data_IF_835974925663
#
_entry.id   IF_835974925663
#
_cell.length_a   1.000
_cell.length_b   1.000
_cell.length_c   1.000
_cell.angle_alpha   90.00
_cell.angle_beta   90.00
_cell.angle_gamma   90.00
#
_symmetry.space_group_name_H-M   'P 1'
#
loop_
_entity.id
_entity.type
_entity.pdbx_description
1 polymer ?
#
# COMPACT_ATOMS: atom_id res chain seq x y z
N UNK A 1 6.04 7.47 23.02
CA UNK A 1 7.23 6.75 21.90
C UNK A 1 6.53 5.77 21.15
N UNK A 2 6.59 6.10 19.54
CA UNK A 2 5.51 5.60 18.43
C UNK A 2 6.39 4.13 18.76
N UNK A 3 5.25 2.81 19.23
CA UNK A 3 5.64 1.72 19.08
C UNK A 3 6.07 1.04 17.71
N UNK A 4 6.00 1.53 16.57
CA UNK A 4 6.58 0.82 15.49
C UNK A 4 7.70 0.94 15.22
N UNK A 5 8.87 1.65 15.57
CA UNK A 5 10.16 1.76 15.90
C UNK A 5 10.77 0.27 16.40
N UNK A 6 10.00 -0.28 17.27
CA UNK A 6 10.74 -1.86 17.73
C UNK A 6 10.74 -2.64 16.97
N UNK A 7 10.02 -2.16 15.91
CA UNK A 7 10.08 -3.32 14.39
C UNK A 7 10.70 -3.27 13.32
N UNK A 8 11.31 -3.67 12.45
CA UNK A 8 11.97 -3.92 11.49
C UNK A 8 10.98 -3.27 10.10
N UNK A 9 9.79 -4.19 9.98
CA UNK A 9 8.51 -4.30 8.95
C UNK A 9 7.29 -3.72 9.80
N UNK A 10 6.39 -2.53 9.29
CA UNK A 10 5.34 -2.53 9.79
C UNK A 10 4.58 -2.71 8.12
N UNK A 11 3.31 -3.31 8.82
CA UNK A 11 2.14 -3.68 7.50
C UNK A 11 0.98 -3.03 7.79
N UNK A 12 1.36 -1.38 6.32
CA UNK A 12 -0.06 -1.02 6.70
C UNK A 12 -1.13 -1.91 5.86
N UNK A 13 -2.44 -1.80 6.51
CA UNK A 13 -3.61 -1.99 6.16
C UNK A 13 -4.59 -0.99 6.18
N UNK A 14 -5.23 0.01 5.28
CA UNK A 14 -6.11 0.88 5.49
C UNK A 14 -7.32 0.33 4.95
N UNK A 15 -8.63 0.66 5.56
CA UNK A 15 -9.87 0.02 5.87
C UNK A 15 -10.81 0.98 5.79
N UNK A 16 -11.55 0.48 5.30
CA UNK A 16 -12.97 1.49 4.84
C UNK A 16 -14.37 0.87 4.75
N UNK A 17 -15.13 0.71 6.12
CA UNK A 17 -16.63 -0.20 6.07
C UNK A 17 -16.16 -1.78 5.58
N UNK A 18 -15.32 -2.65 6.45
CA UNK A 18 -14.70 -3.67 6.18
C UNK A 18 -14.77 -5.00 7.51
N UNK A 19 -16.28 -4.79 7.92
CA UNK A 19 -16.29 -5.38 9.77
C UNK A 19 -16.07 -6.61 9.18
N UNK A 20 -16.91 -7.40 8.21
CA UNK A 20 -17.21 -8.45 8.00
C UNK A 20 -15.24 -9.11 7.53
N UNK A 21 -14.22 -8.08 7.40
CA UNK A 21 -13.44 -9.06 7.04
C UNK A 21 -11.74 -8.78 8.24
N UNK A 22 -12.27 -7.95 8.72
CA UNK A 22 -11.24 -8.19 10.04
C UNK A 22 -10.60 -8.92 10.96
N UNK A 23 -11.69 -9.93 11.07
CA UNK A 23 -11.47 -11.07 12.16
C UNK A 23 -10.15 -11.92 11.10
N UNK A 24 -11.33 -12.26 9.68
CA UNK A 24 -10.22 -13.25 9.02
C UNK A 24 -8.69 -12.81 8.87
N UNK A 25 -8.77 -10.90 8.57
CA UNK A 25 -7.51 -10.67 8.43
C UNK A 25 -6.98 -10.65 9.73
N UNK A 26 -6.99 -10.46 11.14
CA UNK A 26 -6.51 -10.83 12.14
C UNK A 26 -6.01 -12.35 12.36
N UNK A 27 -6.84 -13.39 11.95
CA UNK A 27 -6.14 -14.40 11.64
C UNK A 27 -5.04 -15.00 10.88
N UNK A 28 -5.12 -14.63 9.70
CA UNK A 28 -3.81 -14.80 9.14
C UNK A 28 -2.98 -13.70 9.33
N UNK A 29 -3.07 -12.24 9.56
CA UNK A 29 -2.08 -11.17 9.85
C UNK A 29 -1.30 -12.05 10.96
N UNK A 30 -2.25 -12.89 12.33
CA UNK A 30 -1.50 -13.48 13.36
C UNK A 30 -0.46 -14.58 13.35
N UNK A 31 -1.14 -15.61 12.21
CA UNK A 31 -0.53 -16.76 11.82
C UNK A 31 1.16 -16.25 11.19
N UNK A 32 0.78 -15.33 10.12
CA UNK A 32 2.14 -14.85 9.73
C UNK A 32 2.46 -14.42 10.00
N UNK A 33 3.04 -13.13 11.27
CA UNK A 33 3.82 -12.53 11.60
C UNK A 33 5.01 -13.41 12.35
N UNK A 34 4.53 -14.78 13.12
CA UNK A 34 6.04 -15.13 13.28
C UNK A 34 6.47 -15.89 12.48
N UNK A 35 6.59 -15.81 11.40
CA UNK A 35 7.13 -16.87 10.47
C UNK A 35 7.56 -15.27 9.50
N UNK A 36 7.00 -14.38 9.61
CA UNK A 36 7.82 -13.18 8.79
C UNK A 36 9.46 -13.22 8.72
N UNK A 37 10.18 -13.10 7.71
CA UNK A 37 11.60 -12.35 7.98
C UNK A 37 12.26 -11.77 8.57
N UNK A 38 11.87 -11.03 9.07
CA UNK A 38 11.91 -9.96 10.21
C UNK A 38 11.08 -9.63 11.01
N UNK A 39 11.77 -8.62 12.38
CA UNK A 39 10.72 -7.97 13.39
C UNK A 39 9.71 -7.63 12.41
N UNK A 40 8.07 -8.12 12.88
CA UNK A 40 6.95 -7.34 12.02
C UNK A 40 5.88 -6.48 12.61
N UNK A 41 5.20 -5.87 12.60
CA UNK A 41 3.80 -5.62 13.11
C UNK A 41 2.64 -5.08 11.97
N UNK A 42 1.72 -5.22 12.36
CA UNK A 42 0.47 -4.69 11.95
C UNK A 42 -0.13 -3.22 12.18
N UNK A 43 -0.23 -2.15 11.50
CA UNK A 43 -0.90 -1.39 11.61
C UNK A 43 -2.22 -0.99 10.42
N UNK A 44 -3.16 -1.07 11.30
CA UNK A 44 -5.00 -0.77 11.11
C UNK A 44 -4.90 1.07 10.78
N UNK A 45 -5.33 1.24 9.42
CA UNK A 45 -5.49 2.61 9.02
C UNK A 45 -6.82 2.76 8.97
N UNK A 46 -7.97 3.39 9.84
CA UNK A 46 -8.80 3.12 9.79
C UNK A 46 -9.96 4.85 9.32
N UNK A 47 -9.99 4.53 7.75
CA UNK A 47 -10.11 5.68 7.19
C UNK A 47 -11.54 6.30 7.15
N UNK A 48 -12.28 6.42 8.13
CA UNK A 48 -13.37 6.78 9.06
C UNK A 48 -14.19 6.57 8.24
N UNK A 49 -14.35 4.99 8.66
CA UNK A 49 -15.66 3.61 8.45
C UNK A 49 -16.73 4.09 9.51
N UNK A 50 -18.02 3.54 8.73
CA UNK A 50 -19.11 3.80 9.23
C UNK A 50 -20.00 2.58 9.49
N UNK A 51 -19.30 1.71 9.66
CA UNK A 51 -19.91 0.41 9.80
C UNK A 51 -19.11 0.19 11.53
N UNK A 52 -19.12 -1.05 12.08
CA UNK A 52 -18.75 -1.54 13.26
C UNK A 52 -16.98 -1.98 12.91
N UNK A 53 -16.58 -1.47 11.80
CA UNK A 53 -15.20 -1.76 11.25
C UNK A 53 -14.00 -1.16 12.46
N UNK A 54 -13.83 0.11 13.52
CA UNK A 54 -13.36 0.57 14.23
C UNK A 54 -13.62 0.18 15.29
N UNK A 55 -14.65 -0.47 15.91
CA UNK A 55 -14.73 -1.62 17.00
C UNK A 55 -14.05 -2.76 16.57
N UNK A 56 -14.20 -3.42 15.74
CA UNK A 56 -13.40 -4.92 16.21
C UNK A 56 -12.03 -4.49 15.39
N UNK A 57 -11.23 -3.04 14.47
CA UNK A 57 -10.00 -2.95 14.73
C UNK A 57 -9.54 -2.83 16.27
N UNK A 58 -10.26 -2.15 17.36
CA UNK A 58 -9.74 -1.59 18.67
C UNK A 58 -9.47 -3.71 19.69
N UNK A 59 -10.90 -4.06 19.06
CA UNK A 59 -10.65 -5.35 19.38
C UNK A 59 -9.34 -6.03 19.32
N UNK A 60 -9.11 -6.24 18.21
CA UNK A 60 -7.66 -6.55 17.57
C UNK A 60 -6.33 -6.09 18.25
N UNK A 61 -6.66 -5.34 17.95
CA UNK A 61 -5.12 -4.53 18.99
C UNK A 61 -5.16 -4.57 20.31
N UNK A 62 -6.30 -4.57 21.11
CA UNK A 62 -6.31 -4.95 22.78
C UNK A 62 -6.04 -6.35 22.83
N UNK A 63 -6.01 -7.07 21.77
CA UNK A 63 -5.56 -8.65 22.17
C UNK A 63 -4.23 -9.01 21.97
N UNK A 64 -3.57 -8.27 20.47
CA UNK A 64 -2.39 -8.91 20.06
C UNK A 64 -1.30 -7.46 20.13
N UNK A 65 -0.14 -7.86 20.76
CA UNK A 65 0.61 -7.09 20.81
C UNK A 65 1.41 -6.23 19.98
N UNK A 66 1.54 -6.81 18.54
CA UNK A 66 2.02 -6.00 17.21
C UNK A 66 0.95 -5.62 16.82
N UNK A 67 -0.50 -5.50 17.12
CA UNK A 67 -1.49 -4.89 16.24
C UNK A 67 -1.50 -3.50 16.60
N UNK A 68 -1.37 -2.52 15.93
CA UNK A 68 -1.67 -1.06 16.09
C UNK A 68 -2.83 -0.77 15.02
N UNK A 69 -3.78 0.53 15.27
CA UNK A 69 -4.40 1.45 14.58
C UNK A 69 -3.78 2.63 15.01
N UNK A 70 -4.96 3.23 13.72
CA UNK A 70 -5.19 4.80 13.78
C UNK A 70 -6.23 4.81 13.13
N UNK A 71 -7.05 6.04 13.83
CA UNK A 71 -8.45 6.04 12.89
C UNK A 71 -8.53 7.92 12.79
N UNK A 72 -8.96 7.60 11.00
CA UNK A 72 -8.75 9.07 10.26
C UNK A 72 -10.61 9.98 11.00
N UNK A 73 -10.68 10.95 10.97
CA UNK A 73 -11.96 11.37 11.34
C UNK A 73 -12.68 11.12 10.21
N UNK A 74 -12.44 11.43 9.00
CA UNK A 74 -13.49 11.09 7.86
C UNK A 74 -12.74 10.55 6.53
N UNK A 75 -13.50 9.77 5.26
CA UNK A 75 -13.07 9.34 5.01
C UNK A 75 -12.76 10.24 3.83
N UNK A 76 -11.20 10.05 3.64
CA UNK A 76 -10.53 10.48 2.38
C UNK A 76 -10.10 9.57 1.41
N UNK A 77 -10.29 8.32 1.18
CA UNK A 77 -9.70 7.66 0.19
C UNK A 77 -8.77 6.79 0.53
N UNK A 78 -8.26 5.59 -0.43
CA UNK A 78 -7.28 4.85 0.05
C UNK A 78 -5.82 5.70 0.10
N UNK A 79 -5.68 6.64 -0.53
CA UNK A 79 -4.47 7.46 -0.74
C UNK A 79 -3.95 8.41 0.14
N UNK A 80 -5.48 8.84 1.01
CA UNK A 80 -5.56 9.55 2.42
C UNK A 80 -4.70 8.41 3.46
N UNK A 81 -5.40 7.47 3.39
CA UNK A 81 -5.54 6.57 4.55
C UNK A 81 -4.26 5.79 4.49
N UNK A 82 -3.28 5.34 3.17
CA UNK A 82 -2.26 4.86 3.20
C UNK A 82 -0.72 6.01 3.45
N UNK A 83 -1.32 7.10 2.85
CA UNK A 83 -0.20 7.97 3.69
C UNK A 83 -0.78 8.57 5.05
N UNK A 84 -1.51 8.70 5.89
CA UNK A 84 -1.20 8.60 7.08
C UNK A 84 -0.52 7.41 8.05
N UNK A 85 -1.47 6.69 7.27
CA UNK A 85 -0.25 4.74 7.65
C UNK A 85 1.40 5.21 7.67
N UNK A 86 1.92 5.71 5.99
CA UNK A 86 3.36 6.22 6.11
C UNK A 86 3.62 6.83 7.30
N UNK A 87 3.11 8.04 7.14
CA UNK A 87 3.43 9.05 7.89
C UNK A 87 3.78 8.91 9.26
N UNK A 88 3.09 7.75 9.98
CA UNK A 88 2.91 7.87 11.35
C UNK A 88 3.71 6.34 11.74
N UNK A 89 4.25 5.73 10.73
CA UNK A 89 5.18 4.85 10.80
C UNK A 89 6.88 4.78 10.72
N UNK A 90 7.05 4.26 11.74
CA UNK A 90 8.67 4.40 12.42
C UNK A 90 9.34 3.27 12.11
N UNK A 91 9.50 2.07 11.91
CA UNK A 91 9.66 0.91 10.88
C UNK A 91 10.96 1.27 9.73
N UNK A 92 11.95 0.22 9.55
CA UNK A 92 12.73 0.68 8.58
C UNK A 92 11.86 0.20 6.72
N UNK A 93 11.17 -1.00 7.00
CA UNK A 93 10.01 -0.94 6.18
C UNK A 93 8.96 -1.15 5.89
N UNK A 94 8.19 -0.95 4.83
CA UNK A 94 6.55 -0.14 5.26
C UNK A 94 6.06 -1.43 3.99
N UNK A 95 5.16 -2.20 4.66
CA UNK A 95 4.19 -2.96 3.72
C UNK A 95 2.84 -2.09 3.65
N UNK A 96 2.51 -2.68 2.17
CA UNK A 96 1.11 -2.31 1.76
C UNK A 96 0.39 -3.46 1.80
N UNK A 97 -1.20 -3.48 2.27
CA UNK A 97 -2.03 -4.66 1.93
C UNK A 97 -3.43 -4.15 2.01
N UNK A 98 -4.42 -4.37 1.36
CA UNK A 98 -5.76 -4.59 0.66
C UNK A 98 -6.72 -5.21 2.12
N UNK A 99 -7.93 -4.47 2.97
CA UNK A 99 -8.57 -5.91 3.78
C UNK A 99 -9.07 -6.69 3.11
N UNK A 100 -9.20 -6.55 1.68
CA UNK A 100 -10.20 -7.82 1.14
C UNK A 100 -9.72 -8.94 0.94
N UNK A 101 -8.70 -9.58 1.63
CA UNK A 101 -8.46 -10.88 1.42
C UNK A 101 -7.96 -11.25 0.01
N UNK A 102 -7.84 -10.25 -0.64
CA UNK A 102 -7.14 -11.13 -1.82
C UNK A 102 -5.93 -11.14 -1.98
N UNK A 103 -4.75 -10.53 -1.46
CA UNK A 103 -3.23 -11.18 -1.04
C UNK A 103 -3.72 -11.96 0.22
N UNK A 104 -2.57 -12.40 0.06
CA UNK A 104 -1.87 -13.44 1.43
C UNK A 104 -0.89 -12.53 2.02
N UNK A 105 -0.68 -12.72 3.51
CA UNK A 105 0.57 -12.12 4.02
C UNK A 105 1.80 -13.03 3.58
N UNK A 106 1.85 -13.91 3.54
CA UNK A 106 2.99 -14.69 3.45
C UNK A 106 3.62 -14.36 1.83
N UNK A 107 3.11 -14.07 1.30
CA UNK A 107 3.89 -13.28 -0.19
C UNK A 107 4.67 -12.18 0.46
N UNK A 108 4.46 -11.40 1.31
CA UNK A 108 5.47 -10.61 1.98
C UNK A 108 6.59 -11.51 1.89
N UNK A 109 7.09 -12.33 2.74
CA UNK A 109 8.52 -13.15 2.69
C UNK A 109 8.97 -13.09 1.47
N UNK A 110 8.25 -13.31 0.10
CA UNK A 110 8.72 -13.47 -1.53
C UNK A 110 9.55 -12.10 -1.91
N UNK A 111 8.85 -10.58 -1.36
CA UNK A 111 9.09 -9.30 -1.31
C UNK A 111 10.31 -9.27 -0.93
N UNK A 112 10.17 -9.27 0.66
CA UNK A 112 11.11 -8.59 1.64
C UNK A 112 12.48 -9.49 1.39
N UNK A 113 12.39 -10.72 0.66
CA UNK A 113 14.12 -11.34 0.18
C UNK A 113 14.68 -10.80 -1.08
N UNK A 114 13.85 -9.97 -1.34
CA UNK A 114 14.63 -8.28 -2.17
C UNK A 114 14.62 -6.93 -1.85
N UNK A 115 14.23 -6.89 -1.06
CA UNK A 115 13.75 -5.58 -0.44
C UNK A 115 15.26 -4.47 0.36
N UNK A 116 16.31 -5.43 0.56
CA UNK A 116 17.71 -5.24 0.78
C UNK A 116 18.38 -4.17 -0.33
N UNK A 117 17.73 -4.89 -1.45
CA UNK A 117 18.49 -4.26 -2.72
C UNK A 117 17.72 -3.00 -3.80
N UNK A 118 16.47 -2.83 -3.20
CA UNK A 118 15.78 -2.04 -3.86
C UNK A 118 14.99 -1.28 -3.34
N UNK A 119 13.99 -0.08 -3.19
CA UNK A 119 13.13 0.98 -2.49
C UNK A 119 12.24 0.92 -2.70
N UNK A 120 11.43 -0.15 -3.40
CA UNK A 120 10.12 -0.64 -3.74
C UNK A 120 10.10 -1.89 -4.32
N UNK A 121 9.87 -2.90 -3.67
CA UNK A 121 9.36 -4.39 -4.05
C UNK A 121 7.94 -4.45 -4.14
N UNK A 122 7.14 -4.93 -5.25
CA UNK A 122 5.70 -5.21 -5.75
C UNK A 122 5.44 -6.59 -6.33
N UNK A 123 4.43 -6.75 -5.76
CA UNK A 123 3.87 -7.97 -6.20
C UNK A 123 3.42 -7.69 -7.83
N UNK A 124 3.39 -8.83 -8.45
CA UNK A 124 2.63 -8.94 -9.84
C UNK A 124 1.54 -10.07 -9.84
N UNK A 125 0.21 -9.84 -9.93
CA UNK A 125 -0.91 -10.72 -9.62
C UNK A 125 -0.29 -11.78 -11.19
N UNK A 126 -0.43 -12.80 -10.23
CA UNK A 126 -0.48 -14.28 -11.69
C UNK A 126 -2.26 -15.03 -11.69
N UNK A 127 -2.27 -15.67 -12.59
CA UNK A 127 -3.56 -15.97 -12.65
C UNK A 127 -4.86 -15.78 -12.72
N UNK A 128 -5.08 -14.43 -13.22
CA UNK A 128 -5.99 -13.27 -12.84
C UNK A 128 -7.42 -14.03 -13.92
N UNK A 129 -8.63 -14.45 -13.04
CA UNK A 129 -9.51 -15.23 -13.38
C UNK A 129 -10.48 -13.82 -13.53
N UNK A 130 -10.05 -12.53 -14.06
CA UNK A 130 -10.85 -11.44 -14.10
C UNK A 130 -11.87 -11.71 -15.74
N UNK A 131 -13.21 -11.03 -15.56
CA UNK A 131 -13.83 -10.88 -17.00
C UNK A 131 -13.00 -10.31 -18.62
N UNK A 132 -13.47 -10.86 -19.27
CA UNK A 132 -12.71 -10.47 -20.52
C UNK A 132 -12.83 -8.58 -20.63
N UNK A 133 -13.97 -7.89 -20.28
CA UNK A 133 -14.09 -6.43 -20.04
C UNK A 133 -13.21 -5.87 -19.29
N UNK A 134 -12.36 -6.55 -18.16
CA UNK A 134 -12.15 -6.49 -17.08
C UNK A 134 -10.25 -6.40 -17.48
N UNK A 135 -9.83 -7.02 -18.09
CA UNK A 135 -8.74 -7.53 -18.30
C UNK A 135 -8.27 -6.48 -19.68
N UNK A 136 -9.60 -5.83 -20.56
CA UNK A 136 -9.49 -4.84 -21.51
C UNK A 136 -9.38 -3.22 -20.56
N UNK A 137 -10.37 -3.08 -20.28
CA UNK A 137 -10.38 -2.28 -19.63
C UNK A 137 -8.84 -1.27 -18.59
N UNK A 138 -8.51 -2.94 -17.81
CA UNK A 138 -6.85 -2.96 -16.77
C UNK A 138 -6.00 -2.53 -18.25
N UNK A 139 -6.07 -3.04 -19.32
CA UNK A 139 -5.04 -3.01 -20.20
C UNK A 139 -4.97 -1.64 -21.06
N UNK A 140 -5.95 -1.14 -21.32
CA UNK A 140 -6.21 0.26 -21.20
C UNK A 140 -5.37 1.63 -20.21
N UNK A 141 -6.25 1.37 -19.45
CA UNK A 141 -5.56 1.94 -18.11
C UNK A 141 -3.90 1.87 -18.33
N UNK A 142 -3.43 1.17 -17.89
CA UNK A 142 -1.93 0.64 -17.79
C UNK A 142 -1.07 0.84 -19.08
N UNK A 143 -1.93 0.97 -20.28
CA UNK A 143 -1.14 1.21 -21.59
C UNK A 143 -1.11 2.97 -21.17
N UNK A 144 -2.41 3.55 -21.28
CA UNK A 144 -2.16 4.73 -20.75
C UNK A 144 -1.14 5.14 -19.58
N UNK A 145 -0.96 4.67 -18.40
CA UNK A 145 0.21 4.78 -17.38
C UNK A 145 1.11 4.63 -18.06
N UNK A 146 1.78 3.34 -18.47
CA UNK A 146 2.84 2.88 -19.02
C UNK A 146 3.55 4.56 -20.32
N UNK A 147 2.80 4.93 -20.80
CA UNK A 147 2.90 5.85 -21.94
C UNK A 147 3.39 6.97 -21.27
N UNK A 148 2.76 7.51 -20.52
CA UNK A 148 3.04 8.33 -19.64
C UNK A 148 4.48 8.47 -18.28
N UNK A 149 4.26 7.45 -17.75
CA UNK A 149 5.41 7.21 -16.50
C UNK A 149 6.59 6.41 -16.98
N UNK A 150 6.64 5.72 -17.62
CA UNK A 150 7.82 4.83 -18.23
C UNK A 150 8.40 4.17 -17.50
N UNK A 151 7.49 4.12 -16.44
CA UNK A 151 8.35 2.70 -15.27
C UNK A 151 8.41 1.62 -15.43
N UNK A 152 8.43 1.02 -16.69
CA UNK A 152 8.63 -1.01 -16.31
C UNK A 152 7.71 -1.93 -15.75
N UNK A 153 6.27 -1.09 -15.38
CA UNK A 153 5.79 -1.85 -14.40
C UNK A 153 4.61 -2.81 -15.17
N UNK A 154 4.25 -3.84 -15.08
CA UNK A 154 3.27 -4.64 -15.45
C UNK A 154 1.90 -4.55 -14.55
N UNK A 155 1.88 -4.55 -13.70
CA UNK A 155 0.87 -4.52 -12.72
C UNK A 155 1.13 -3.36 -11.58
N UNK A 156 0.74 -2.26 -11.38
CA UNK A 156 0.45 -1.49 -10.39
C UNK A 156 -0.95 -1.28 -9.59
N UNK A 157 -1.70 -2.09 -9.77
CA UNK A 157 -2.92 -2.24 -9.27
C UNK A 157 -2.45 -3.63 -8.15
N UNK A 158 -1.79 -4.43 -7.67
CA UNK A 158 -1.88 -5.21 -6.89
C UNK A 158 -1.38 -4.52 -5.43
N UNK A 159 -2.29 -5.04 -4.57
CA UNK A 159 -2.10 -4.33 -3.51
C UNK A 159 -0.42 -4.64 -2.56
N UNK A 160 -0.36 -5.37 -2.63
CA UNK A 160 0.94 -6.26 -2.44
C UNK A 160 2.17 -5.39 -2.71
N UNK A 161 2.65 -4.27 -1.60
CA UNK A 161 3.95 -3.75 -1.83
C UNK A 161 5.15 -4.00 -0.42
N UNK A 162 6.12 -3.38 -0.72
CA UNK A 162 7.52 -3.40 0.49
C UNK A 162 7.89 -2.24 -0.27
N UNK A 163 8.22 -1.57 0.71
CA UNK A 163 9.11 0.37 0.41
C UNK A 163 9.89 0.23 1.55
N UNK A 164 11.09 0.56 1.36
CA UNK A 164 12.05 1.92 2.52
C UNK A 164 11.44 2.87 2.39
N UNK A 165 11.58 3.12 4.04
CA UNK A 165 10.32 3.83 5.27
C UNK A 165 11.03 5.38 4.17
N UNK A 166 12.29 5.71 4.50
CA UNK A 166 13.17 7.17 3.98
C UNK A 166 12.48 7.18 2.28
N UNK A 167 12.30 6.26 1.20
CA UNK A 167 11.45 6.50 -0.02
C UNK A 167 10.43 7.05 0.36
N UNK A 168 9.38 5.80 1.25
CA UNK A 168 7.93 5.91 1.14
C UNK A 168 7.64 7.24 1.93
N UNK A 169 7.83 7.56 3.03
CA UNK A 169 7.68 9.08 3.56
C UNK A 169 7.85 10.24 2.37
N UNK A 170 9.12 10.37 1.60
CA UNK A 170 9.30 11.45 0.89
C UNK A 170 8.19 11.53 -0.46
N UNK A 171 7.89 10.56 -0.73
CA UNK A 171 6.33 10.64 -1.81
C UNK A 171 5.72 11.76 -2.03
N UNK A 172 5.59 12.38 -2.93
CA UNK A 172 5.10 13.55 -2.90
C UNK A 172 3.37 12.59 -3.14
N UNK A 173 2.69 13.40 -2.01
CA UNK A 173 1.31 12.56 -2.58
C UNK A 173 0.11 13.84 -2.53
N UNK A 174 -1.00 13.04 -3.97
CA UNK A 174 -1.95 13.17 -4.29
C UNK A 174 -3.46 12.42 -3.71
N UNK A 175 -4.50 12.85 -4.50
CA UNK A 175 -5.79 12.13 -4.82
C UNK A 175 -5.23 11.19 -5.67
N UNK A 176 -5.47 9.81 -5.60
CA UNK A 176 -5.35 8.82 -6.55
C UNK A 176 -3.92 8.28 -6.67
N UNK A 177 -3.02 8.83 -5.76
CA UNK A 177 -1.44 8.56 -5.97
C UNK A 177 -0.96 6.71 -6.12
N UNK A 178 -1.68 6.13 -5.39
CA UNK A 178 -1.59 4.81 -4.98
C UNK A 178 -1.18 4.14 -6.40
N UNK A 179 -1.50 4.48 -6.88
CA UNK A 179 -1.27 4.22 -8.76
C UNK A 179 0.05 4.21 -9.20
N UNK A 180 0.62 5.27 -8.77
CA UNK A 180 2.09 5.80 -9.34
C UNK A 180 2.92 5.51 -8.48
N UNK A 181 2.96 5.19 -7.04
CA UNK A 181 4.09 4.24 -6.10
C UNK A 181 5.14 4.60 -7.04
N UNK A 182 5.03 3.18 -8.20
CA UNK A 182 6.69 2.78 -8.59
C UNK A 182 7.23 4.13 -8.97
N UNK A 183 6.35 4.44 -10.49
CA UNK A 183 6.88 5.71 -10.85
C UNK A 183 7.59 7.14 -10.16
N UNK A 184 6.80 7.29 -8.79
CA UNK A 184 7.26 8.22 -7.98
C UNK A 184 8.37 7.47 -7.11
N UNK A 185 9.05 6.22 -6.88
CA UNK A 185 9.72 5.94 -6.28
C UNK A 185 11.18 6.33 -7.92
N UNK A 186 10.79 5.91 -8.76
CA UNK A 186 11.86 6.19 -9.76
C UNK A 186 11.73 7.88 -9.86
N UNK A 187 10.64 8.39 -10.19
CA UNK A 187 11.55 9.66 -9.63
C UNK A 187 12.51 10.48 -8.48
N UNK A 188 12.66 9.89 -7.56
CA UNK A 188 13.51 9.29 -6.41
C UNK A 188 14.60 8.84 -6.73
N UNK A 189 15.04 8.45 -8.22
CA UNK A 189 15.87 7.59 -7.89
C UNK A 189 16.23 6.33 -8.00
N UNK A 190 15.29 5.91 -6.91
CA UNK A 190 15.08 4.49 -6.77
C UNK A 190 14.98 3.67 -7.81
N UNK A 191 15.10 1.98 -6.87
CA UNK A 191 15.07 1.02 -7.89
C UNK A 191 13.55 0.58 -7.61
N UNK A 192 12.98 -0.60 -8.45
CA UNK A 192 12.15 -1.17 -8.61
C UNK A 192 12.29 -2.74 -8.54
N UNK A 193 11.53 -3.17 -7.61
CA UNK A 193 11.22 -4.53 -8.40
C UNK A 193 9.81 -5.23 -8.72
N UNK A 194 9.55 -6.31 -9.20
CA UNK A 194 8.32 -6.72 -9.46
C UNK A 194 8.64 -8.31 -9.14
N UNK A 195 7.63 -9.09 -8.77
CA UNK A 195 8.08 -10.34 -8.04
C UNK A 195 6.40 -10.87 -8.00
N UNK A 196 6.13 -11.86 -8.78
CA UNK A 196 4.67 -12.79 -9.33
C UNK A 196 4.45 -13.37 -7.79
N UNK A 197 3.13 -12.68 -7.34
CA UNK A 197 2.65 -12.97 -5.86
C UNK A 197 1.45 -13.77 -6.70
N UNK A 198 0.56 -14.48 -5.39
CA UNK A 198 -1.03 -15.31 -5.49
C UNK A 198 -1.99 -13.82 -4.93
N UNK A 199 -2.88 -14.57 -5.51
CA UNK A 199 -4.46 -13.29 -6.29
C UNK A 199 -5.68 -14.41 -6.17
N UNK A 200 -6.25 -14.13 -5.19
CA UNK A 200 -7.30 -14.61 -4.66
C UNK A 200 -8.62 -13.94 -4.84
N UNK A 201 -9.83 -14.60 -4.67
CA UNK A 201 -10.89 -13.65 -5.46
C UNK A 201 -11.79 -13.03 -3.55
N UNK A 202 -12.38 -11.88 -4.16
CA UNK A 202 -12.94 -11.34 -3.06
C UNK A 202 -13.84 -11.94 -1.67
N UNK A 203 -13.37 -12.61 -1.17
CA UNK A 203 -14.58 -13.45 0.04
C UNK A 203 -15.51 -12.96 0.61
N UNK A 204 -15.86 -11.42 0.99
CA UNK A 204 -16.77 -11.07 1.20
C UNK A 204 -16.81 -8.89 1.08
N UNK A 205 -17.86 -8.66 1.15
CA UNK A 205 -18.26 -7.09 0.94
C UNK A 205 -18.37 -6.69 -0.53
N UNK A 206 -19.22 -5.14 -0.79
CA UNK A 206 -19.25 -4.51 -2.18
C UNK A 206 -17.93 -4.04 -2.94
N UNK A 207 -18.40 -4.42 -4.03
CA UNK A 207 -17.12 -3.71 -4.59
C UNK A 207 -17.54 -2.01 -4.96
N UNK A 208 -16.96 -0.98 -4.03
CA UNK A 208 -17.27 0.44 -3.99
C UNK A 208 -16.95 1.10 -5.41
N UNK A 209 -16.17 0.42 -6.41
CA UNK A 209 -15.88 0.99 -7.26
C UNK A 209 -16.66 1.36 -8.67
N UNK A 210 -17.25 2.72 -8.68
CA UNK A 210 -18.40 3.10 -9.96
C UNK A 210 -17.67 3.21 -11.46
N UNK A 211 -18.11 2.57 -12.64
CA UNK A 211 -17.69 3.13 -13.85
C UNK A 211 -16.98 4.09 -14.06
N UNK A 212 -17.60 5.33 -13.57
CA UNK A 212 -17.20 6.50 -14.30
C UNK A 212 -15.88 7.17 -13.55
N UNK A 213 -16.18 6.89 -12.29
CA UNK A 213 -14.52 7.02 -11.37
C UNK A 213 -12.99 6.27 -11.68
N UNK A 214 -13.67 5.40 -12.75
CA UNK A 214 -12.57 4.33 -13.39
C UNK A 214 -11.76 4.90 -14.48
N UNK A 215 -12.65 5.65 -15.30
CA UNK A 215 -11.55 6.59 -16.25
C UNK A 215 -11.19 7.94 -16.61
N UNK A 216 -11.90 8.75 -15.54
CA UNK A 216 -11.72 9.94 -15.90
C UNK A 216 -10.62 10.22 -14.83
N UNK A 217 -10.84 9.60 -13.16
CA UNK A 217 -10.20 10.06 -12.16
C UNK A 217 -8.66 9.27 -12.62
N UNK A 218 -8.02 8.84 -13.15
CA UNK A 218 -6.94 8.11 -13.98
C UNK A 218 -6.16 8.98 -14.73
N UNK A 219 -7.44 9.52 -15.62
CA UNK A 219 -6.31 10.91 -16.71
C UNK A 219 -6.50 11.94 -15.99
N UNK A 220 -7.12 12.26 -14.80
CA UNK A 220 -6.48 13.55 -14.13
C UNK A 220 -5.26 13.21 -13.13
N UNK A 221 -4.86 12.41 -12.61
CA UNK A 221 -4.12 11.61 -11.76
C UNK A 221 -2.73 11.46 -12.74
N UNK A 222 -2.73 11.31 -14.00
CA UNK A 222 -1.71 10.76 -14.91
C UNK A 222 -1.23 12.43 -15.21
N UNK A 223 -2.25 13.58 -15.48
CA UNK A 223 -1.95 14.90 -15.55
C UNK A 223 -1.20 15.37 -14.22
N UNK A 224 -1.48 15.44 -12.82
CA UNK A 224 -0.83 15.51 -12.09
C UNK A 224 0.40 15.00 -12.01
N UNK A 225 0.75 13.92 -12.15
CA UNK A 225 2.10 13.10 -11.93
C UNK A 225 3.11 13.74 -12.91
N UNK A 226 2.53 13.80 -14.36
CA UNK A 226 3.10 14.47 -15.54
C UNK A 226 3.71 15.81 -15.38
N UNK A 227 2.88 16.99 -14.64
CA UNK A 227 3.35 17.94 -14.18
C UNK A 227 4.30 18.03 -12.90
N UNK A 228 3.96 17.56 -11.90
CA UNK A 228 5.02 17.39 -10.89
C UNK A 228 5.86 16.67 -11.26
N UNK A 229 5.94 15.77 -11.97
CA UNK A 229 7.19 15.09 -12.63
C UNK A 229 8.35 16.37 -12.75
N UNK A 230 7.69 17.51 -13.56
CA UNK A 230 8.74 18.26 -14.37
C UNK A 230 9.06 19.64 -13.03
N UNK A 231 8.55 19.16 -12.33
CA UNK A 231 8.92 20.17 -11.06
C UNK A 231 9.18 19.41 -9.61
N UNK A 232 9.79 18.58 -9.63
CA UNK A 232 9.96 17.42 -8.64
C UNK A 232 11.10 18.03 -7.77
N UNK A 233 11.17 18.07 -6.75
CA UNK A 233 12.15 18.61 -6.22
C UNK A 233 12.94 17.35 -5.59
N UNK A 234 14.29 17.08 -5.55
CA UNK A 234 15.04 16.08 -5.13
C UNK A 234 16.43 16.55 -4.06
N UNK A 235 15.76 16.68 -2.96
CA UNK A 235 17.24 17.02 -1.85
C UNK A 235 17.68 15.81 -1.00
N UNK A 236 18.70 16.06 -0.33
CA UNK A 236 18.79 15.62 0.50
C UNK A 236 20.16 15.95 1.62
N UNK A 237 19.19 15.66 2.92
CA UNK A 237 20.23 16.15 4.20
C UNK A 237 21.20 15.32 4.04
N UNK A 238 22.72 15.62 4.01
CA UNK A 238 24.16 15.03 4.43
C UNK A 238 24.62 14.97 5.43
N UNK A 239 24.21 16.35 6.12
CA UNK A 239 24.63 16.56 8.15
C UNK A 239 23.75 17.47 8.28
N UNK A 240 23.70 17.24 9.59
CA UNK A 240 22.81 17.78 10.67
C UNK A 240 23.41 17.75 11.98
N UNK A 241 23.04 18.88 12.97
CA UNK A 241 23.33 19.09 14.38
C UNK A 241 22.41 19.31 15.06
N UNK A 242 20.75 18.56 14.47
CA UNK A 242 19.79 19.14 15.35
C UNK A 242 19.32 17.87 16.52
N UNK A 243 19.78 16.89 16.96
CA UNK A 243 19.98 16.32 17.85
C UNK A 243 21.60 15.86 18.75
N UNK A 244 21.08 16.01 19.63
CA UNK A 244 22.91 15.57 20.34
C UNK A 244 23.15 14.33 20.66
#
# INVERSE_FOLDING_TARGET
MNKTIDYQFTIVIPVYNEEENIYLLEEKLSDFLPHSMCSSCVLFVNDGSTDNSLGRIKDVCARHKDFFYISLRKNGGLSNAMKAGIDVTESSYIGYMDADLQTVPEDFNLLLSYISDYELVMGIRTNRKDSILKKMQSKIANGFRRMITHDGVKDTGCPLKVMRADYAKRIPFFTGMHRFLPALILLQKGKIKQIPVHHFPRVAGSSKYHLWNRLISPFIDCFAFYWMRKRFIDYHIVDYNLYE
#
